data_IF_394956594563
#
_entry.id   IF_394956594563
#
_cell.length_a   1.000
_cell.length_b   1.000
_cell.length_c   1.000
_cell.angle_alpha   90.00
_cell.angle_beta   90.00
_cell.angle_gamma   90.00
#
_symmetry.space_group_name_H-M   'P 1'
#
loop_
_entity.id
_entity.type
_entity.pdbx_description
1 polymer ?
#
# COMPACT_ATOMS: atom_id res chain seq x y z
N UNK A 1 -1.80 -5.63 22.30
CA UNK A 1 -3.01 -5.00 22.16
C UNK A 1 -3.99 -4.60 23.11
N UNK A 2 -4.42 -5.66 24.39
CA UNK A 2 -5.05 -5.00 25.35
C UNK A 2 -4.12 -3.56 25.73
N UNK A 3 -3.58 -3.66 26.03
CA UNK A 3 -2.89 -2.31 26.82
C UNK A 3 -3.03 -0.59 25.73
N UNK A 4 -3.34 -0.47 24.70
CA UNK A 4 -3.36 0.75 24.15
C UNK A 4 -4.64 1.33 23.69
N UNK A 5 -5.56 -0.06 23.39
CA UNK A 5 -7.28 -0.07 23.34
C UNK A 5 -7.56 0.20 24.71
N UNK A 6 -7.22 -0.12 25.78
CA UNK A 6 -7.78 0.05 27.31
C UNK A 6 -7.81 1.93 27.73
N UNK A 7 -7.15 2.59 27.10
CA UNK A 7 -6.71 3.86 27.80
C UNK A 7 -7.42 4.77 26.13
N UNK A 8 -7.97 4.18 25.23
CA UNK A 8 -8.97 4.90 24.11
C UNK A 8 -9.90 5.03 24.72
N UNK A 9 -10.34 6.35 24.85
CA UNK A 9 -12.10 6.87 25.09
C UNK A 9 -12.96 6.40 23.99
N UNK A 10 -12.80 6.40 22.61
CA UNK A 10 -13.83 6.30 22.16
C UNK A 10 -13.82 4.85 21.93
N UNK A 11 -13.01 4.01 22.41
CA UNK A 11 -13.26 2.60 22.33
C UNK A 11 -14.55 1.60 23.50
N UNK A 12 -15.35 1.37 23.24
CA UNK A 12 -16.27 0.70 24.00
C UNK A 12 -15.67 -0.78 24.37
N UNK A 13 -15.61 -1.56 23.90
CA UNK A 13 -15.32 -3.14 24.13
C UNK A 13 -13.39 -3.55 23.54
N UNK A 14 -14.01 -3.33 22.36
CA UNK A 14 -12.65 -3.92 21.56
C UNK A 14 -12.54 -2.82 20.36
N UNK A 15 -11.22 -2.86 20.12
CA UNK A 15 -10.49 -2.04 19.44
C UNK A 15 -9.30 -3.12 18.50
N UNK A 16 -10.15 -3.33 16.81
CA UNK A 16 -9.19 -3.70 16.07
C UNK A 16 -8.38 -2.96 15.32
N UNK A 17 -8.79 -2.24 15.02
CA UNK A 17 -7.97 -0.44 14.20
C UNK A 17 -7.30 0.73 14.90
N UNK A 18 -6.53 0.96 14.26
CA UNK A 18 -5.27 1.88 15.12
C UNK A 18 -6.43 3.32 14.23
N UNK A 19 -6.42 4.09 15.12
CA UNK A 19 -7.61 5.38 14.63
C UNK A 19 -6.95 6.31 13.67
N UNK A 20 -5.20 6.33 14.06
CA UNK A 20 -4.13 7.09 13.44
C UNK A 20 -4.31 6.83 11.69
N UNK A 21 -4.50 7.62 11.09
CA UNK A 21 -4.63 7.21 9.42
C UNK A 21 -3.99 8.21 9.12
N UNK A 22 -2.74 8.43 7.96
CA UNK A 22 -2.12 9.50 7.50
C UNK A 22 -2.73 9.36 6.09
N UNK A 23 -3.81 9.66 5.57
CA UNK A 23 -3.99 10.25 4.02
C UNK A 23 -3.13 11.13 3.24
N UNK A 24 -2.73 10.97 1.97
CA UNK A 24 -1.84 11.40 1.24
C UNK A 24 -2.39 11.54 -0.09
N UNK A 25 -2.34 13.00 -0.68
CA UNK A 25 -3.00 13.10 -1.97
C UNK A 25 -1.52 12.91 -3.23
N UNK A 26 -2.22 12.00 -3.93
CA UNK A 26 -1.25 11.78 -5.19
C UNK A 26 -0.74 13.01 -6.17
N UNK A 27 -0.19 14.22 -6.21
CA UNK A 27 -0.55 14.94 -6.99
C UNK A 27 0.37 14.98 -8.29
N UNK A 28 1.62 14.11 -7.77
CA UNK A 28 2.62 13.77 -8.62
C UNK A 28 2.98 12.71 -9.34
N UNK A 29 3.56 12.70 -10.42
CA UNK A 29 3.47 11.01 -10.81
C UNK A 29 5.05 10.47 -10.08
N UNK A 30 5.85 10.66 -10.47
CA UNK A 30 7.01 11.13 -8.65
C UNK A 30 6.73 10.33 -8.17
N UNK A 31 6.02 11.10 -6.88
CA UNK A 31 5.12 10.97 -6.07
C UNK A 31 4.30 9.76 -5.83
N UNK A 32 3.80 9.15 -6.77
CA UNK A 32 2.52 8.11 -6.94
C UNK A 32 3.71 6.93 -6.97
N UNK A 33 4.48 6.92 -7.90
CA UNK A 33 5.36 5.64 -8.23
C UNK A 33 6.58 5.59 -7.01
N UNK A 34 6.73 6.80 -6.25
CA UNK A 34 7.65 6.40 -4.79
C UNK A 34 6.34 5.54 -4.00
N UNK A 35 5.64 6.59 -3.76
CA UNK A 35 4.30 5.43 -2.89
C UNK A 35 4.15 3.88 -3.01
N UNK A 36 3.95 3.57 -4.77
CA UNK A 36 3.25 2.20 -5.12
C UNK A 36 5.05 1.39 -4.98
N UNK A 37 5.62 1.97 -5.27
CA UNK A 37 7.68 1.08 -5.17
C UNK A 37 7.27 0.42 -3.37
N UNK A 38 7.22 2.01 -2.32
CA UNK A 38 6.95 1.54 -0.99
C UNK A 38 6.44 0.50 -0.62
N UNK A 39 5.12 0.53 -1.19
CA UNK A 39 4.28 -0.68 -1.33
C UNK A 39 4.18 -2.02 -1.21
N UNK A 40 4.98 -1.94 -2.74
CA UNK A 40 5.05 -2.96 -2.84
C UNK A 40 6.69 -4.14 -2.26
N UNK A 41 7.27 -2.96 -1.76
CA UNK A 41 8.39 -3.15 -0.68
C UNK A 41 8.15 -3.81 0.49
N UNK A 42 7.07 -3.23 0.90
CA UNK A 42 6.54 -3.50 2.51
C UNK A 42 6.60 -5.45 2.64
N UNK A 43 6.23 -6.03 1.71
CA UNK A 43 6.75 -7.33 2.44
C UNK A 43 8.19 -7.44 2.69
N UNK A 44 8.70 -7.38 1.56
CA UNK A 44 10.35 -7.52 1.82
C UNK A 44 11.31 -6.97 2.83
N UNK A 45 10.72 -5.34 3.21
CA UNK A 45 11.54 -4.88 4.53
C UNK A 45 10.99 -5.62 5.76
N UNK A 46 9.78 -6.19 5.72
CA UNK A 46 8.85 -7.06 6.90
C UNK A 46 9.70 -8.44 6.91
N UNK A 47 10.34 -8.89 5.82
CA UNK A 47 10.92 -10.08 5.92
C UNK A 47 9.86 -11.29 5.47
N UNK A 48 9.06 -10.63 5.31
CA UNK A 48 7.99 -12.06 4.71
C UNK A 48 8.12 -12.50 3.67
N UNK A 49 9.01 -12.19 2.35
CA UNK A 49 9.17 -12.79 1.38
C UNK A 49 10.45 -12.39 1.55
N UNK A 50 11.00 -13.09 -0.30
CA UNK A 50 12.34 -12.68 -0.68
C UNK A 50 12.53 -11.86 -1.56
N UNK A 51 11.23 -11.50 -2.33
CA UNK A 51 11.11 -10.59 -3.56
C UNK A 51 9.65 -10.47 -3.53
N UNK A 52 9.44 -8.90 -3.53
CA UNK A 52 8.09 -8.59 -4.18
C UNK A 52 7.17 -8.85 -4.53
N UNK A 53 7.09 -9.27 -5.35
CA UNK A 53 5.60 -10.62 -6.08
C UNK A 53 5.56 -11.41 -5.56
N UNK A 54 6.45 -11.82 -4.63
CA UNK A 54 5.73 -13.37 -4.02
C UNK A 54 4.84 -13.04 -3.22
N UNK A 55 4.58 -12.03 -2.30
CA UNK A 55 3.71 -11.95 -1.47
C UNK A 55 2.34 -11.81 -2.01
N UNK A 56 1.21 -12.67 -2.67
CA UNK A 56 0.15 -12.78 -2.83
C UNK A 56 -0.84 -11.73 -3.34
N UNK A 57 -1.11 -11.44 -1.76
CA UNK A 57 -2.19 -10.09 -1.97
C UNK A 57 -1.33 -8.36 -1.86
N UNK A 58 -0.77 -8.52 -2.91
CA UNK A 58 0.02 -7.60 -3.69
C UNK A 58 0.06 -7.42 -4.80
N UNK A 59 -0.63 -6.33 -5.64
CA UNK A 59 -0.62 -5.71 -6.78
C UNK A 59 0.78 -5.79 -7.69
N UNK A 60 2.16 -6.07 -7.04
CA UNK A 60 3.39 -6.34 -7.42
C UNK A 60 3.24 -7.07 -8.51
N UNK A 61 2.68 -8.10 -8.46
CA UNK A 61 2.79 -9.38 -9.76
C UNK A 61 2.01 -8.82 -10.99
N UNK A 62 0.42 -7.78 -10.48
CA UNK A 62 -0.10 -7.12 -11.66
C UNK A 62 1.06 -6.11 -12.46
N UNK A 63 1.86 -5.75 -11.89
CA UNK A 63 2.95 -4.67 -12.63
C UNK A 63 4.08 -5.41 -13.11
N UNK A 64 4.40 -6.55 -12.94
CA UNK A 64 5.34 -7.31 -13.64
C UNK A 64 4.18 -8.23 -14.89
N UNK A 65 3.24 -7.75 -15.02
CA UNK A 65 2.16 -8.57 -15.77
C UNK A 65 1.95 -10.11 -15.53
N UNK A 66 2.00 -10.51 -14.76
CA UNK A 66 2.09 -12.03 -14.20
C UNK A 66 0.66 -11.78 -14.21
N UNK A 67 0.02 -13.37 -14.80
CA UNK A 67 -1.86 -13.65 -14.68
C UNK A 67 -2.06 -14.35 -13.26
N UNK A 68 -1.03 -15.61 -12.78
CA UNK A 68 -1.31 -15.67 -11.44
C UNK A 68 -1.22 -14.77 -10.32
N UNK A 69 -2.62 -13.90 -10.23
CA UNK A 69 -2.98 -12.73 -9.48
C UNK A 69 -4.00 -13.57 -8.33
N UNK A 70 -4.01 -12.76 -6.92
CA UNK A 70 -5.28 -13.15 -6.55
C UNK A 70 -6.80 -12.21 -7.06
N UNK A 71 -6.72 -11.05 -7.00
CA UNK A 71 -7.00 -9.77 -8.16
C UNK A 71 -6.16 -9.41 -9.15
N UNK A 72 -6.57 -9.36 -9.73
CA UNK A 72 -6.56 -8.35 -11.43
C UNK A 72 -6.93 -7.06 -10.92
N UNK A 73 -5.72 -5.96 -11.22
CA UNK A 73 -6.24 -4.72 -11.24
C UNK A 73 -5.34 -3.57 -12.45
N UNK A 74 -6.06 -2.99 -12.58
CA UNK A 74 -5.45 -2.11 -13.97
C UNK A 74 -4.30 -1.02 -13.44
N UNK A 75 -3.32 -1.67 -13.97
CA UNK A 75 -2.32 -1.01 -13.21
C UNK A 75 -2.04 0.28 -13.69
N UNK A 76 -1.39 1.61 -13.03
CA UNK A 76 -1.41 2.74 -13.04
C UNK A 76 -0.34 3.38 -14.10
N UNK A 77 -0.46 3.51 -15.18
CA UNK A 77 0.37 4.09 -16.49
C UNK A 77 0.54 5.91 -16.70
N UNK A 78 1.80 5.92 -15.90
CA UNK A 78 2.07 7.67 -15.62
C UNK A 78 2.70 7.98 -16.39
N UNK A 79 2.59 8.37 -17.96
CA UNK A 79 3.62 8.31 -19.18
C UNK A 79 4.94 9.58 -18.98
N UNK A 80 4.55 10.69 -17.82
CA UNK A 80 5.51 11.49 -17.24
C UNK A 80 6.01 11.16 -15.85
N UNK A 81 7.11 11.18 -15.21
CA UNK A 81 7.73 11.04 -14.06
C UNK A 81 8.03 12.77 -13.32
N UNK A 82 7.60 13.49 -14.48
CA UNK A 82 7.83 15.14 -13.91
C UNK A 82 6.39 16.10 -14.43
N UNK A 83 5.86 15.85 -14.11
CA UNK A 83 4.33 16.93 -14.36
C UNK A 83 3.66 16.45 -12.70
N UNK A 84 2.10 17.27 -13.20
CA UNK A 84 1.11 16.73 -12.27
C UNK A 84 0.05 16.42 -13.24
N UNK A 85 -0.45 15.10 -12.42
CA UNK A 85 -1.82 14.35 -13.09
C UNK A 85 -2.89 15.45 -13.01
N UNK A 86 -3.34 16.18 -14.00
CA UNK A 86 -4.83 16.95 -14.17
C UNK A 86 -5.65 16.36 -13.92
N UNK A 87 -6.69 16.89 -12.43
CA UNK A 87 -7.78 15.83 -12.22
C UNK A 87 -8.72 16.18 -12.93
#
# INVERSE_FOLDING_TARGET
MQYHAKFNKNNNDYQLWIQNNKPMECLKPRFTWQKINYIHNNPLKARIVDNAEEYIYSSARNYLGRKNVVLEVECLDLDVNIGYVDM
#
